data_IF_425585681414
#
_entry.id   IF_425585681414
#
_cell.length_a   1.000
_cell.length_b   1.000
_cell.length_c   1.000
_cell.angle_alpha   90.00
_cell.angle_beta   90.00
_cell.angle_gamma   90.00
#
_symmetry.space_group_name_H-M   'P 1'
#
loop_
_entity.id
_entity.type
_entity.pdbx_description
1 polymer ?
#
# COMPACT_ATOMS: atom_id res chain seq x y z
N UNK A 1 -13.14 -19.93 -32.34
CA UNK A 1 -12.68 -18.80 -33.24
C UNK A 1 -11.61 -19.23 -31.58
N UNK A 2 -10.49 -19.25 -31.43
CA UNK A 2 -9.71 -19.41 -30.13
C UNK A 2 -9.65 -18.13 -29.15
N UNK A 3 -10.26 -17.76 -28.48
CA UNK A 3 -9.91 -16.53 -27.08
C UNK A 3 -8.38 -16.81 -27.31
N UNK A 4 -7.94 -15.36 -27.60
CA UNK A 4 -6.48 -14.69 -27.34
C UNK A 4 -6.17 -15.09 -25.84
N UNK A 5 -5.89 -15.39 -25.31
CA UNK A 5 -5.35 -15.03 -23.59
C UNK A 5 -3.88 -14.27 -23.43
N UNK A 6 -3.85 -13.37 -22.77
CA UNK A 6 -2.56 -12.41 -22.36
C UNK A 6 -1.81 -13.41 -21.75
N UNK A 7 -1.00 -13.53 -22.11
CA UNK A 7 0.63 -14.86 -21.73
C UNK A 7 1.40 -14.03 -20.71
N UNK A 8 1.29 -13.77 -19.37
CA UNK A 8 2.18 -13.56 -18.34
C UNK A 8 2.96 -13.97 -18.17
N UNK A 9 4.26 -13.91 -18.32
CA UNK A 9 5.51 -14.73 -17.84
C UNK A 9 6.50 -13.98 -16.28
N UNK A 10 6.20 -15.44 -15.39
CA UNK A 10 7.09 -14.56 -14.27
C UNK A 10 7.81 -16.47 -13.88
N UNK A 11 8.81 -15.99 -13.45
CA UNK A 11 9.64 -17.65 -13.20
C UNK A 11 9.63 -17.62 -11.09
N UNK A 12 9.18 -18.92 -11.34
CA UNK A 12 9.04 -19.87 -10.69
C UNK A 12 8.67 -20.04 -8.83
N UNK A 13 7.68 -21.04 -8.32
CA UNK A 13 7.85 -21.46 -6.91
C UNK A 13 9.08 -22.45 -6.59
N UNK A 14 9.22 -22.01 -5.11
CA UNK A 14 9.67 -23.16 -4.57
C UNK A 14 9.25 -22.91 -3.16
N UNK A 15 8.40 -23.88 -2.23
CA UNK A 15 7.84 -23.31 -1.04
C UNK A 15 9.15 -23.86 -0.01
N UNK A 16 9.90 -23.09 0.58
CA UNK A 16 10.58 -23.00 1.89
C UNK A 16 9.94 -24.01 2.99
N UNK A 17 10.90 -24.69 4.05
CA UNK A 17 10.81 -24.48 5.47
C UNK A 17 11.01 -23.30 6.06
N UNK A 18 9.85 -22.52 6.88
CA UNK A 18 10.06 -21.55 6.47
C UNK A 18 11.07 -21.80 7.71
N UNK A 19 12.25 -20.23 7.72
CA UNK A 19 13.56 -20.48 8.39
C UNK A 19 13.41 -18.76 9.43
N UNK A 20 13.85 -18.93 10.51
CA UNK A 20 13.69 -17.54 11.63
C UNK A 20 14.53 -17.38 11.73
N UNK A 21 15.30 -16.01 11.86
CA UNK A 21 16.46 -15.60 12.24
C UNK A 21 16.27 -14.87 13.62
N UNK A 22 17.14 -15.29 14.59
CA UNK A 22 17.53 -14.61 15.59
C UNK A 22 18.45 -13.99 15.91
N UNK A 23 18.65 -12.60 16.01
CA UNK A 23 19.53 -11.71 16.26
C UNK A 23 20.23 -11.29 17.71
N UNK A 24 20.37 -11.60 18.83
CA UNK A 24 20.38 -10.89 19.73
C UNK A 24 21.90 -10.92 19.83
N UNK A 25 22.96 -9.82 21.15
CA UNK A 25 24.34 -10.45 21.07
C UNK A 25 24.75 -11.29 22.60
N UNK A 26 23.18 -11.54 23.07
CA UNK A 26 24.00 -12.26 24.60
C UNK A 26 23.70 -13.92 23.85
N UNK A 27 24.63 -14.67 23.63
CA UNK A 27 24.83 -16.39 23.31
C UNK A 27 23.45 -16.90 23.77
N UNK A 28 23.00 -16.50 25.31
CA UNK A 28 22.27 -17.43 26.14
C UNK A 28 20.41 -16.94 26.25
N UNK A 29 20.79 -15.78 25.22
CA UNK A 29 19.36 -15.68 24.43
C UNK A 29 18.99 -16.15 23.45
N UNK A 30 20.39 -15.97 22.82
CA UNK A 30 19.73 -16.51 21.54
C UNK A 30 19.86 -18.37 21.44
N UNK A 31 20.32 -18.93 22.47
CA UNK A 31 19.93 -20.34 22.78
C UNK A 31 18.92 -20.74 23.08
N UNK A 32 18.56 -19.86 24.38
CA UNK A 32 16.81 -20.00 24.67
C UNK A 32 16.07 -20.11 23.90
N UNK A 33 15.67 -18.68 23.21
CA UNK A 33 14.63 -18.38 21.65
C UNK A 33 14.84 -19.53 20.48
N UNK A 34 16.30 -19.82 20.39
CA UNK A 34 16.09 -20.99 19.33
C UNK A 34 15.66 -22.09 20.38
N UNK A 35 15.92 -22.58 20.79
CA UNK A 35 14.99 -23.72 21.69
C UNK A 35 13.68 -23.68 21.92
N UNK A 36 13.05 -22.35 22.23
CA UNK A 36 11.60 -22.09 21.97
C UNK A 36 11.24 -22.25 20.83
N UNK A 37 11.84 -21.96 19.67
CA UNK A 37 11.38 -22.60 18.18
C UNK A 37 11.52 -23.27 17.57
N UNK A 38 13.05 -23.95 17.73
CA UNK A 38 13.51 -25.31 17.03
C UNK A 38 12.70 -26.48 16.87
N UNK A 39 11.53 -26.68 17.36
CA UNK A 39 10.11 -27.60 17.44
C UNK A 39 9.16 -27.26 16.35
N UNK A 40 9.50 -25.96 15.86
CA UNK A 40 8.56 -25.79 14.58
C UNK A 40 8.88 -24.87 13.23
N UNK A 41 10.00 -24.41 13.76
CA UNK A 41 10.74 -23.45 12.58
C UNK A 41 12.26 -23.85 12.61
N UNK A 42 12.82 -23.55 11.46
CA UNK A 42 14.47 -23.90 11.19
C UNK A 42 15.23 -22.11 11.61
N UNK A 43 15.83 -22.26 12.94
CA UNK A 43 16.21 -21.52 13.44
C UNK A 43 17.78 -20.97 12.81
N UNK A 44 17.75 -19.68 12.59
CA UNK A 44 18.98 -19.12 12.16
C UNK A 44 19.60 -18.06 13.30
N UNK A 45 20.55 -18.57 13.78
CA UNK A 45 21.57 -16.99 14.72
C UNK A 45 22.71 -15.93 13.61
N UNK A 46 22.58 -15.14 14.40
CA UNK A 46 23.38 -13.67 14.43
C UNK A 46 23.39 -12.68 15.90
N UNK A 47 24.77 -12.85 15.99
CA UNK A 47 25.26 -11.97 17.22
C UNK A 47 24.92 -10.34 17.20
N UNK A 48 25.22 -9.91 15.93
CA UNK A 48 24.92 -8.32 15.98
C UNK A 48 23.88 -8.07 14.59
N UNK A 49 23.49 -7.03 14.17
CA UNK A 49 23.44 -6.50 12.87
C UNK A 49 23.88 -6.64 11.77
N UNK A 50 25.41 -6.89 11.65
CA UNK A 50 26.05 -6.30 10.63
C UNK A 50 26.01 -7.90 10.78
N UNK A 51 26.41 -9.14 10.96
CA UNK A 51 26.41 -10.95 10.50
C UNK A 51 24.98 -11.20 10.41
N UNK A 52 23.69 -10.23 11.16
CA UNK A 52 22.82 -10.30 10.31
C UNK A 52 21.92 -10.05 9.00
N UNK A 53 22.55 -8.81 8.64
CA UNK A 53 22.41 -8.00 7.64
C UNK A 53 23.19 -9.16 6.32
N UNK A 54 24.28 -10.02 6.51
CA UNK A 54 25.16 -10.52 5.83
C UNK A 54 24.77 -12.34 5.55
N UNK A 55 23.88 -12.78 6.50
CA UNK A 55 22.87 -14.00 6.37
C UNK A 55 22.05 -13.61 5.88
N UNK A 56 21.01 -11.97 5.92
CA UNK A 56 20.29 -12.21 5.00
C UNK A 56 20.23 -12.07 3.29
N UNK A 57 21.38 -11.52 2.50
CA UNK A 57 21.67 -11.47 1.61
C UNK A 57 22.20 -12.64 0.77
N UNK A 58 22.71 -13.69 1.75
CA UNK A 58 23.56 -14.84 1.29
C UNK A 58 21.46 -16.02 1.58
N UNK A 59 21.47 -15.83 2.29
CA UNK A 59 19.83 -16.58 2.78
C UNK A 59 18.20 -15.81 1.85
N UNK A 60 18.10 -16.58 1.18
CA UNK A 60 16.59 -16.40 0.50
C UNK A 60 15.42 -16.89 1.65
N UNK A 61 15.80 -17.98 2.25
CA UNK A 61 14.40 -18.94 2.61
C UNK A 61 14.10 -18.22 3.91
N UNK A 62 14.71 -17.29 4.70
CA UNK A 62 14.36 -16.50 6.10
C UNK A 62 12.80 -15.53 5.59
N UNK A 63 12.33 -15.75 6.33
CA UNK A 63 10.68 -15.25 6.34
C UNK A 63 10.54 -14.66 7.78
N UNK A 64 11.19 -14.90 8.60
CA UNK A 64 10.92 -13.29 9.81
C UNK A 64 12.00 -13.54 10.72
N UNK A 65 12.65 -12.40 10.90
CA UNK A 65 13.91 -11.85 12.03
C UNK A 65 12.97 -11.59 13.46
N UNK A 66 13.61 -11.65 14.49
CA UNK A 66 13.65 -11.20 15.78
C UNK A 66 14.60 -10.81 15.89
N UNK A 67 14.92 -8.80 16.33
CA UNK A 67 16.56 -8.70 16.52
C UNK A 67 16.16 -7.71 18.12
N UNK A 68 17.49 -7.82 18.52
CA UNK A 68 17.11 -6.99 19.90
C UNK A 68 17.83 -5.91 19.34
N UNK A 69 17.07 -4.69 20.04
CA UNK A 69 16.97 -3.49 19.89
C UNK A 69 18.63 -2.86 20.37
N UNK A 70 19.09 -3.68 21.20
CA UNK A 70 20.09 -2.94 21.62
C UNK A 70 21.80 -3.87 21.52
N UNK A 71 22.37 -3.58 20.30
CA UNK A 71 23.67 -4.40 20.18
C UNK A 71 25.03 -4.20 20.03
N UNK A 72 26.22 -4.74 20.16
CA UNK A 72 27.16 -3.99 19.28
C UNK A 72 27.13 -4.38 17.87
N UNK A 73 28.21 -3.09 17.67
CA UNK A 73 28.71 -3.10 16.08
C UNK A 73 27.55 -2.26 15.36
N UNK A 74 26.50 -3.06 14.93
CA UNK A 74 25.63 -2.57 14.12
C UNK A 74 24.42 -2.96 15.31
N UNK A 75 23.63 -2.01 15.53
CA UNK A 75 22.65 -2.04 16.43
C UNK A 75 21.25 -3.01 15.92
N UNK A 76 19.85 -3.15 16.53
CA UNK A 76 18.67 -3.39 15.77
C UNK A 76 17.58 -2.59 15.26
N UNK A 77 17.77 -0.95 14.98
CA UNK A 77 17.54 0.01 14.92
C UNK A 77 18.71 -0.12 13.55
N UNK A 78 19.60 0.29 12.87
CA UNK A 78 20.40 0.07 12.08
C UNK A 78 20.26 -0.98 11.24
N UNK A 79 20.40 -1.94 11.93
CA UNK A 79 19.64 -3.66 11.04
C UNK A 79 18.15 -3.17 10.40
N UNK A 80 17.00 -2.56 11.13
CA UNK A 80 16.22 -2.47 10.61
C UNK A 80 15.71 -1.16 9.70
N UNK A 81 16.62 -0.23 9.68
CA UNK A 81 16.63 0.39 9.09
C UNK A 81 17.70 -0.33 7.29
N UNK A 82 18.31 -0.93 7.66
CA UNK A 82 19.11 -0.85 6.55
C UNK A 82 18.04 -2.08 5.58
N UNK A 83 17.24 -2.91 6.65
CA UNK A 83 16.22 -3.93 5.54
C UNK A 83 15.62 -3.00 4.94
N UNK A 84 14.65 -2.01 5.99
CA UNK A 84 13.51 -1.26 5.45
C UNK A 84 13.78 -0.33 3.71
N UNK A 85 15.91 -0.05 3.59
CA UNK A 85 15.97 0.60 2.75
C UNK A 85 16.61 -0.12 1.73
N UNK A 86 16.29 -1.44 1.57
CA UNK A 86 16.91 -2.37 0.55
C UNK A 86 16.42 -2.38 -0.38
N UNK A 87 17.37 -2.50 -2.03
CA UNK A 87 16.69 -2.83 -3.18
C UNK A 87 15.67 -3.95 -3.19
N UNK A 88 16.62 -4.70 -2.34
CA UNK A 88 15.79 -6.16 -2.59
C UNK A 88 14.31 -6.49 -1.80
N UNK A 89 13.48 -6.56 -2.76
CA UNK A 89 11.93 -6.53 -2.32
C UNK A 89 11.87 -7.63 -1.48
N UNK A 90 12.23 -8.81 -1.04
CA UNK A 90 12.17 -9.65 -0.49
C UNK A 90 12.49 -9.29 1.16
N UNK A 91 13.79 -8.48 1.02
CA UNK A 91 14.10 -8.14 2.25
C UNK A 91 13.14 -6.35 3.01
N UNK A 92 12.76 -5.90 2.51
CA UNK A 92 12.53 -4.80 2.24
C UNK A 92 10.85 -5.00 3.20
N UNK A 93 10.49 -6.07 2.81
CA UNK A 93 9.05 -6.53 3.46
C UNK A 93 9.29 -7.45 3.84
N UNK A 94 10.59 -7.94 4.41
CA UNK A 94 10.53 -9.31 5.44
C UNK A 94 10.30 -8.69 7.06
N UNK A 95 9.04 -9.10 7.56
CA UNK A 95 9.09 -9.00 8.75
C UNK A 95 9.82 -8.68 9.97
N UNK A 96 9.83 -8.00 10.80
CA UNK A 96 11.29 -7.40 12.03
C UNK A 96 10.77 -7.33 12.68
N UNK A 97 10.51 -8.29 13.88
CA UNK A 97 9.72 -7.91 15.19
C UNK A 97 10.83 -7.62 15.97
N UNK A 98 11.15 -6.65 17.02
CA UNK A 98 11.88 -6.56 17.48
C UNK A 98 11.97 -6.75 18.72
N UNK A 99 12.72 -6.70 19.88
CA UNK A 99 12.85 -7.46 21.34
C UNK A 99 13.45 -6.26 22.08
N UNK A 100 12.50 -5.98 23.00
CA UNK A 100 13.07 -5.08 23.53
C UNK A 100 13.74 -4.86 25.23
N UNK A 101 14.33 -4.32 25.89
CA UNK A 101 14.31 -4.29 27.27
C UNK A 101 13.41 -3.29 28.55
N UNK A 102 13.48 -3.34 29.85
CA UNK A 102 12.73 -2.89 30.36
C UNK A 102 12.90 -1.30 30.51
N UNK A 103 14.07 -1.35 29.92
CA UNK A 103 14.81 0.16 29.77
C UNK A 103 14.54 1.08 28.47
N UNK A 104 13.64 0.30 27.94
CA UNK A 104 13.17 1.36 26.55
C UNK A 104 11.89 1.52 26.58
N UNK A 105 12.13 3.11 26.77
CA UNK A 105 10.75 4.32 27.09
C UNK A 105 9.71 3.43 25.68
N UNK A 106 8.62 4.23 26.16
CA UNK A 106 7.44 3.58 24.91
C UNK A 106 7.67 4.85 24.08
N UNK A 107 8.48 6.12 24.11
CA UNK A 107 9.19 6.94 23.34
C UNK A 107 10.07 6.45 22.16
N UNK A 108 10.57 5.16 22.89
CA UNK A 108 11.59 4.50 22.00
C UNK A 108 11.46 3.77 20.77
N UNK A 109 10.19 2.30 22.04
CA UNK A 109 9.22 1.80 20.86
C UNK A 109 8.50 2.36 19.87
N UNK A 110 8.17 3.48 20.25
CA UNK A 110 7.66 4.24 19.49
C UNK A 110 8.20 4.46 18.03
N UNK A 111 9.34 5.32 18.33
CA UNK A 111 10.49 5.60 17.02
C UNK A 111 11.13 4.55 16.28
N UNK A 112 11.00 3.16 16.84
CA UNK A 112 11.57 2.07 15.97
C UNK A 112 10.12 1.43 15.07
N UNK A 113 8.94 1.75 15.74
CA UNK A 113 7.54 1.27 14.76
C UNK A 113 7.65 2.55 13.89
N UNK A 114 7.54 3.58 14.02
CA UNK A 114 7.94 4.37 12.68
C UNK A 114 9.32 4.55 11.94
N UNK A 115 10.37 3.54 12.49
CA UNK A 115 11.02 3.16 10.97
C UNK A 115 10.53 1.64 10.61
N UNK A 116 9.47 1.31 10.57
CA UNK A 116 8.65 0.12 9.99
C UNK A 116 9.07 -1.53 10.50
N UNK A 117 9.46 -1.05 12.06
CA UNK A 117 9.23 -2.63 12.94
C UNK A 117 7.68 -2.92 12.66
N UNK A 118 7.55 -4.44 12.58
CA UNK A 118 6.70 -5.22 12.37
C UNK A 118 5.86 -5.66 13.54
N UNK A 119 6.66 -5.57 14.56
CA UNK A 119 5.88 -5.68 16.40
C UNK A 119 7.03 -5.61 16.96
N UNK A 120 6.64 -6.32 18.63
CA UNK A 120 7.42 -5.74 19.21
C UNK A 120 6.95 -7.19 20.40
N UNK A 121 8.23 -7.21 21.30
CA UNK A 121 8.46 -8.52 22.08
C UNK A 121 9.43 -7.32 23.42
N UNK A 122 8.60 -7.65 24.57
CA UNK A 122 8.97 -7.02 25.76
C UNK A 122 10.08 -8.22 26.53
N UNK A 123 11.34 -7.88 26.87
CA UNK A 123 12.19 -8.79 28.12
C UNK A 123 11.27 -8.64 29.78
N UNK A 124 11.42 -9.78 30.16
CA UNK A 124 11.61 -11.08 29.78
C UNK A 124 10.11 -11.56 29.15
N UNK A 125 10.77 -12.08 28.02
CA UNK A 125 9.72 -13.08 27.34
C UNK A 125 9.55 -14.73 27.41
N UNK A 126 8.42 -15.12 27.18
CA UNK A 126 8.18 -16.67 27.08
C UNK A 126 8.21 -17.18 25.80
N UNK A 127 7.84 -18.53 25.75
CA UNK A 127 7.99 -19.22 24.24
C UNK A 127 6.43 -19.21 23.72
N UNK A 128 5.38 -18.86 24.34
CA UNK A 128 4.31 -18.20 23.52
C UNK A 128 4.47 -16.83 23.01
N UNK A 129 4.85 -15.74 23.83
CA UNK A 129 5.40 -14.51 23.21
C UNK A 129 6.08 -14.96 21.58
N UNK A 130 7.00 -15.67 21.54
CA UNK A 130 8.26 -15.79 20.24
C UNK A 130 7.03 -16.44 19.52
N UNK A 131 6.70 -17.84 19.51
CA UNK A 131 5.84 -18.65 18.79
C UNK A 131 4.22 -17.65 18.18
N UNK A 132 3.35 -17.43 19.26
CA UNK A 132 2.44 -16.37 18.55
C UNK A 132 3.30 -15.26 17.33
N UNK A 133 4.00 -14.29 17.63
CA UNK A 133 4.58 -13.83 16.42
C UNK A 133 4.94 -14.19 15.68
N UNK A 134 5.95 -15.76 15.76
CA UNK A 134 6.05 -16.27 14.75
C UNK A 134 4.60 -17.05 13.71
N UNK A 135 3.99 -17.48 14.10
CA UNK A 135 2.63 -17.99 13.77
C UNK A 135 1.86 -17.28 13.00
N UNK A 136 1.83 -15.73 13.33
CA UNK A 136 1.26 -14.01 12.61
C UNK A 136 1.94 -14.00 11.71
N UNK A 137 3.74 -13.87 11.78
CA UNK A 137 4.38 -13.19 10.26
C UNK A 137 4.60 -14.06 9.48
N UNK A 138 5.04 -15.58 9.75
CA UNK A 138 5.46 -16.76 8.74
C UNK A 138 4.26 -17.15 8.41
N UNK A 139 2.89 -16.91 8.47
CA UNK A 139 2.09 -17.93 7.73
C UNK A 139 1.02 -17.21 7.65
N UNK A 140 1.02 -15.69 6.21
CA UNK A 140 -0.25 -14.58 6.07
C UNK A 140 -1.58 -15.78 5.42
N UNK A 141 -1.03 -16.85 4.83
CA UNK A 141 -2.22 -17.15 4.00
C UNK A 141 -3.16 -18.58 4.12
N UNK A 142 -3.64 -18.57 5.46
CA UNK A 142 -4.30 -20.09 5.77
C UNK A 142 -5.65 -19.18 6.77
N UNK A 143 -6.42 -18.14 6.22
CA UNK A 143 -7.53 -17.26 7.02
C UNK A 143 -8.51 -17.34 5.11
N UNK A 144 -9.09 -18.50 5.25
CA UNK A 144 -10.36 -18.70 4.46
C UNK A 144 -9.76 -18.74 2.32
N UNK A 145 -9.68 -20.61 2.34
CA UNK A 145 -9.73 -21.08 1.57
C UNK A 145 -10.96 -21.84 0.79
N UNK A 146 -11.80 -20.79 -0.56
CA UNK A 146 -12.47 -21.30 -1.00
C UNK A 146 -12.58 -21.91 -2.24
N UNK A 147 -12.69 -22.48 -3.54
CA UNK A 147 -12.66 -22.95 -4.70
C UNK A 147 -14.11 -21.61 -5.63
N UNK A 148 -13.51 -21.51 -6.84
CA UNK A 148 -14.42 -20.94 -7.74
C UNK A 148 -13.85 -20.31 -8.30
N UNK A 149 -14.29 -20.05 -10.36
CA UNK A 149 -13.92 -19.09 -10.77
C UNK A 149 -14.33 -17.40 -10.36
N UNK A 150 -13.71 -16.03 -10.61
CA UNK A 150 -14.29 -15.43 -11.44
C UNK A 150 -13.41 -14.21 -11.16
N UNK A 151 -12.40 -12.90 -12.30
CA UNK A 151 -12.08 -12.44 -11.99
C UNK A 151 -12.40 -11.27 -10.75
N UNK A 152 -13.87 -11.25 -10.61
CA UNK A 152 -14.06 -9.92 -9.55
C UNK A 152 -13.66 -10.85 -7.97
N UNK A 153 -13.43 -12.36 -7.86
CA UNK A 153 -12.84 -12.12 -6.25
C UNK A 153 -11.70 -12.37 -6.43
N UNK A 154 -11.27 -12.45 -7.44
CA UNK A 154 -9.10 -12.10 -7.78
C UNK A 154 -9.12 -10.64 -7.25
N UNK A 155 -9.72 -9.44 -7.86
CA UNK A 155 -10.02 -8.35 -7.38
C UNK A 155 -10.14 -7.66 -5.93
N UNK A 156 -11.02 -8.98 -5.51
CA UNK A 156 -11.69 -8.75 -3.94
C UNK A 156 -10.15 -9.35 -2.74
N UNK A 157 -9.45 -10.31 -3.15
CA UNK A 157 -8.13 -10.84 -2.86
C UNK A 157 -7.17 -10.29 -2.80
N UNK A 158 -6.58 -9.17 -3.66
CA UNK A 158 -5.66 -8.18 -4.20
C UNK A 158 -5.78 -7.05 -3.53
N UNK A 159 -7.42 -6.12 -3.30
CA UNK A 159 -7.16 -4.78 -3.19
C UNK A 159 -8.64 -5.00 -2.22
N UNK A 160 -8.18 -3.86 -1.33
CA UNK A 160 -9.40 -3.54 -0.86
C UNK A 160 -10.87 -2.69 -1.28
N UNK A 161 -11.80 -2.69 -0.46
CA UNK A 161 -12.43 -1.75 -0.81
C UNK A 161 -12.55 -0.07 -0.52
N UNK A 162 -12.77 0.80 -1.17
CA UNK A 162 -12.89 1.86 -1.25
C UNK A 162 -12.96 2.59 0.17
N UNK A 163 -13.87 1.86 0.62
CA UNK A 163 -14.62 2.36 2.42
C UNK A 163 -13.62 1.94 3.10
N UNK A 164 -13.08 0.33 3.38
CA UNK A 164 -12.05 -0.17 3.57
C UNK A 164 -11.14 0.72 3.69
N UNK A 165 -10.54 0.92 2.76
CA UNK A 165 -9.16 1.81 2.72
C UNK A 165 -9.25 3.23 3.10
N UNK A 166 -10.74 4.06 2.57
CA UNK A 166 -10.95 5.29 3.69
C UNK A 166 -10.92 4.69 5.34
N UNK A 167 -11.57 3.61 6.14
CA UNK A 167 -11.71 3.48 7.36
C UNK A 167 -10.62 3.04 8.07
N UNK A 168 -9.26 2.23 6.93
CA UNK A 168 -7.91 1.99 7.96
C UNK A 168 -7.35 3.47 7.82
N UNK A 169 -7.44 4.33 6.53
CA UNK A 169 -6.50 5.49 6.52
C UNK A 169 -6.58 6.35 7.54
N UNK A 170 -7.77 6.77 7.93
CA UNK A 170 -8.51 7.30 8.82
C UNK A 170 -7.83 6.76 10.45
N UNK A 171 -7.80 5.61 10.67
CA UNK A 171 -7.11 5.00 11.80
C UNK A 171 -5.98 5.02 11.56
N UNK A 172 -5.04 5.02 10.79
CA UNK A 172 -3.69 5.05 10.19
C UNK A 172 -3.34 6.60 10.85
N UNK A 173 -3.90 7.67 10.32
CA UNK A 173 -3.76 8.87 10.35
C UNK A 173 -3.48 8.89 12.06
N UNK A 174 -5.03 8.76 12.46
CA UNK A 174 -4.88 8.71 14.11
C UNK A 174 -3.57 8.38 14.93
N UNK A 175 -3.57 6.55 14.53
CA UNK A 175 -2.55 5.97 14.95
C UNK A 175 -0.97 7.34 14.84
N UNK A 176 -0.95 7.65 13.83
CA UNK A 176 0.53 8.02 13.23
C UNK A 176 0.50 9.46 14.55
N UNK A 177 -0.52 10.30 14.74
CA UNK A 177 -0.32 11.61 15.26
C UNK A 177 0.13 11.39 16.93
N UNK A 178 -0.73 10.27 17.27
CA UNK A 178 -0.42 9.64 18.65
C UNK A 178 0.98 8.90 18.85
N UNK A 179 1.35 8.76 17.66
CA UNK A 179 3.12 8.15 18.06
C UNK A 179 4.15 8.68 17.22
N UNK A 180 3.93 9.77 16.67
CA UNK A 180 4.84 10.73 15.65
C UNK A 180 5.08 9.93 14.47
N UNK A 181 4.61 9.19 14.31
CA UNK A 181 4.86 8.70 12.28
C UNK A 181 4.44 9.24 11.61
N UNK A 182 4.47 8.83 10.21
CA UNK A 182 3.87 9.17 9.07
C UNK A 182 2.77 8.59 8.27
N UNK A 183 1.87 8.43 7.94
CA UNK A 183 1.62 7.88 6.28
C UNK A 183 1.78 8.38 5.01
N UNK A 184 1.50 7.59 4.27
CA UNK A 184 1.88 8.26 2.56
C UNK A 184 0.79 7.17 1.93
N UNK A 185 0.04 7.93 1.17
CA UNK A 185 -0.96 8.23 0.06
C UNK A 185 -0.24 7.69 -1.78
N UNK A 186 -0.04 6.75 -2.18
CA UNK A 186 0.02 6.95 -3.52
C UNK A 186 -1.04 6.62 -4.43
N UNK A 187 -1.33 7.44 -5.48
CA UNK A 187 -2.25 7.64 -6.52
C UNK A 187 -1.56 7.12 -7.62
N UNK A 188 -1.77 5.73 -8.11
CA UNK A 188 -1.56 5.24 -9.33
C UNK A 188 -2.51 5.09 -10.46
N UNK A 189 -2.38 5.82 -12.06
CA UNK A 189 -2.73 5.89 -13.25
C UNK A 189 -2.44 5.81 -14.33
N UNK A 190 -3.22 4.25 -14.95
CA UNK A 190 -2.70 3.85 -15.98
C UNK A 190 -3.56 4.98 -17.27
N UNK A 191 -2.64 5.97 -17.94
CA UNK A 191 -2.38 7.10 -18.49
C UNK A 191 -3.40 6.90 -19.98
N UNK A 192 -2.61 5.46 -20.23
CA UNK A 192 -3.24 5.40 -21.66
C UNK A 192 -4.57 3.82 -21.65
N UNK A 193 -5.03 4.03 -20.50
CA UNK A 193 -6.16 2.98 -20.70
C UNK A 193 -6.99 3.29 -21.42
N UNK A 194 -7.08 3.93 -22.22
CA UNK A 194 -8.65 4.15 -22.86
C UNK A 194 -8.25 2.93 -24.23
N UNK A 195 -6.81 3.74 -24.67
CA UNK A 195 -5.89 2.94 -26.16
C UNK A 195 -5.95 1.83 -25.88
N UNK A 196 -5.30 1.18 -24.72
CA UNK A 196 -5.32 -0.10 -24.28
C UNK A 196 -6.47 -0.84 -24.23
N UNK A 197 -7.53 -0.42 -23.74
CA UNK A 197 -9.02 -1.04 -23.96
C UNK A 197 -9.32 -1.17 -25.72
N UNK A 198 -8.78 -0.22 -26.49
CA UNK A 198 -9.19 -0.07 -27.68
C UNK A 198 -8.20 -1.07 -28.27
N UNK A 199 -7.20 -1.37 -27.51
CA UNK A 199 -6.71 -3.00 -28.01
C UNK A 199 -6.60 -3.83 -28.27
N UNK A 200 -6.92 -4.01 -26.53
CA UNK A 200 -7.30 -5.65 -26.44
C UNK A 200 -8.71 -5.66 -26.16
N UNK A 201 -9.30 -5.14 -26.20
CA UNK A 201 -11.00 -5.27 -25.54
C UNK A 201 -11.09 -4.86 -23.65
N UNK A 202 -12.26 -4.63 -23.11
CA UNK A 202 -12.57 -4.57 -21.69
C UNK A 202 -11.87 -5.32 -20.88
N UNK A 203 -12.04 -6.81 -21.39
CA UNK A 203 -11.66 -7.87 -20.41
C UNK A 203 -10.23 -8.00 -20.32
N UNK A 204 -9.55 -7.61 -21.81
CA UNK A 204 -7.91 -7.82 -21.46
C UNK A 204 -7.55 -6.59 -20.99
N UNK A 205 -8.28 -5.42 -20.67
CA UNK A 205 -7.70 -4.33 -20.16
C UNK A 205 -7.74 -4.49 -18.83
N UNK A 206 -9.11 -4.89 -18.64
CA UNK A 206 -9.01 -5.28 -17.06
C UNK A 206 -8.12 -6.02 -16.59
N UNK A 207 -7.65 -7.28 -17.39
CA UNK A 207 -6.71 -8.23 -16.78
C UNK A 207 -5.22 -7.24 -16.40
N UNK A 208 -5.23 -6.29 -17.68
CA UNK A 208 -3.85 -5.72 -17.58
C UNK A 208 -3.95 -4.68 -15.68
N UNK A 209 -5.03 -4.24 -16.22
CA UNK A 209 -5.22 -3.43 -14.40
C UNK A 209 -4.82 -4.51 -13.28
N UNK A 210 -5.47 -5.39 -13.14
CA UNK A 210 -5.46 -6.43 -12.19
C UNK A 210 -4.11 -6.67 -12.03
N UNK A 211 -3.53 -7.09 -13.11
CA UNK A 211 -1.72 -7.48 -13.02
C UNK A 211 -1.06 -6.27 -12.69
N UNK A 212 -1.14 -5.01 -13.02
CA UNK A 212 -0.81 -3.75 -12.34
C UNK A 212 -0.81 -3.74 -10.53
N UNK A 213 -2.50 -4.41 -10.37
CA UNK A 213 -2.76 -4.81 -8.61
C UNK A 213 -2.26 -5.42 -8.16
N UNK A 214 -2.02 -6.95 -8.88
CA UNK A 214 -1.11 -7.53 -8.14
C UNK A 214 0.33 -7.33 -7.87
N UNK A 215 0.75 -6.93 -8.93
CA UNK A 215 2.24 -6.05 -8.92
C UNK A 215 2.96 -5.23 -7.89
N UNK A 216 1.91 -4.25 -7.71
CA UNK A 216 1.10 -2.98 -6.16
C UNK A 216 1.14 -4.13 -4.91
N UNK A 217 0.71 -5.27 -5.11
CA UNK A 217 0.56 -6.00 -3.92
C UNK A 217 1.27 -6.71 -3.52
N UNK A 218 2.16 -7.18 -4.43
CA UNK A 218 3.87 -7.87 -4.24
C UNK A 218 4.70 -6.95 -3.64
N UNK A 219 4.15 -5.88 -3.80
CA UNK A 219 5.65 -4.37 -2.97
C UNK A 219 4.89 -4.04 -1.38
N UNK A 220 3.90 -4.32 -1.64
CA UNK A 220 2.65 -4.14 0.12
C UNK A 220 3.06 -4.92 0.72
N UNK A 221 3.09 -4.37 2.32
CA UNK A 221 3.28 -5.28 3.18
C UNK A 221 1.97 -5.57 3.74
N UNK A 222 1.50 -6.44 5.16
CA UNK A 222 0.54 -6.61 5.51
C UNK A 222 -0.30 -5.54 6.38
N UNK A 223 0.21 -4.90 6.63
CA UNK A 223 0.01 -3.62 7.50
C UNK A 223 -0.16 -2.47 6.09
N UNK A 224 -0.03 -2.43 5.39
CA UNK A 224 -0.40 -1.74 4.07
C UNK A 224 -1.55 -1.88 3.63
N UNK A 225 -2.03 -1.00 2.66
CA UNK A 225 -4.01 -1.28 2.12
C UNK A 225 -3.71 -0.88 0.69
N UNK A 226 -3.75 -1.56 -0.44
CA UNK A 226 -4.27 -1.29 -1.53
C UNK A 226 -5.24 -1.21 -2.02
N UNK A 227 -6.07 -0.05 -2.73
CA UNK A 227 -7.41 0.31 -3.20
C UNK A 227 -7.41 0.60 -5.02
N UNK A 228 -8.56 0.15 -5.20
CA UNK A 228 -9.22 0.55 -6.62
C UNK A 228 -9.94 1.73 -6.30
N UNK A 229 -9.91 2.87 -7.11
CA UNK A 229 -10.29 3.76 -7.01
C UNK A 229 -11.60 4.42 -8.70
N UNK A 230 -11.37 3.91 -9.33
CA UNK A 230 -11.71 3.63 -10.55
C UNK A 230 -10.92 2.75 -11.63
N UNK A 231 -11.72 2.97 -13.00
CA UNK A 231 -11.52 2.22 -14.06
C UNK A 231 -9.72 1.85 -14.29
N UNK A 232 -9.09 2.90 -14.02
CA UNK A 232 -7.50 3.36 -14.24
C UNK A 232 -7.27 3.27 -13.51
N UNK A 233 -7.69 3.76 -12.08
CA UNK A 233 -6.84 4.52 -10.97
C UNK A 233 -6.86 3.62 -9.41
N UNK A 234 -5.64 3.46 -8.89
CA UNK A 234 -5.59 2.86 -7.61
C UNK A 234 -4.98 3.91 -6.88
N UNK A 235 -5.04 2.89 -5.46
CA UNK A 235 -4.44 3.86 -4.59
C UNK A 235 -3.98 2.73 -3.65
N UNK A 236 -2.11 2.93 -2.60
CA UNK A 236 -2.17 2.57 -2.09
C UNK A 236 -1.35 3.47 -0.71
N UNK A 237 -1.58 2.85 0.51
CA UNK A 237 -1.41 3.52 1.64
C UNK A 237 -0.37 2.62 2.49
N UNK A 238 0.58 3.68 2.60
CA UNK A 238 1.69 3.19 2.65
C UNK A 238 1.63 3.39 4.71
N UNK A 239 1.54 2.64 5.76
CA UNK A 239 1.50 3.16 6.86
C UNK A 239 2.50 2.70 7.76
N UNK A 240 2.76 3.37 8.92
CA UNK A 240 3.99 3.74 9.70
C UNK A 240 5.64 4.04 8.94
N UNK A 241 5.31 4.85 8.00
CA UNK A 241 6.46 5.15 7.31
C UNK A 241 7.31 6.62 7.69
N UNK A 242 8.35 6.08 8.43
CA UNK A 242 9.36 7.02 8.79
C UNK A 242 10.06 8.12 8.07
N UNK A 243 11.28 8.85 8.30
CA UNK A 243 11.61 9.22 6.88
C UNK A 243 12.10 8.98 5.59
N UNK A 244 11.61 7.59 5.62
CA UNK A 244 12.23 6.78 4.02
C UNK A 244 10.98 6.98 3.06
N UNK A 245 9.61 8.00 3.35
CA UNK A 245 8.70 7.76 2.59
C UNK A 245 8.57 7.64 1.05
N UNK A 246 9.10 8.59 0.56
CA UNK A 246 9.91 8.93 -0.55
C UNK A 246 10.67 7.75 -1.09
N UNK A 247 11.51 6.89 -0.47
CA UNK A 247 12.50 5.68 -0.91
C UNK A 247 11.35 4.52 -1.15
N UNK A 248 10.39 4.84 -0.24
CA UNK A 248 9.32 3.04 -0.41
C UNK A 248 8.11 3.90 -1.57
N UNK A 249 7.91 4.79 -1.92
CA UNK A 249 7.09 5.68 -2.93
C UNK A 249 7.95 4.98 -4.57
N UNK A 250 9.13 5.65 -4.41
CA UNK A 250 10.26 5.12 -5.68
C UNK A 250 10.15 3.95 -5.84
N UNK A 251 10.76 3.07 -4.40
CA UNK A 251 10.92 1.73 -5.34
C UNK A 251 9.82 1.27 -5.63
N UNK A 252 8.62 1.39 -5.05
CA UNK A 252 7.28 1.05 -6.13
C UNK A 252 6.68 1.34 -7.51
N UNK A 253 7.28 2.57 -7.52
CA UNK A 253 7.17 3.56 -9.15
C UNK A 253 8.24 2.62 -10.39
N UNK A 254 9.54 2.22 -9.81
CA UNK A 254 10.52 1.37 -9.89
C UNK A 254 9.93 -0.20 -10.46
N UNK A 255 9.02 -0.62 -9.91
CA UNK A 255 9.11 -1.83 -9.65
C UNK A 255 7.57 -2.15 -10.90
N UNK A 256 6.89 -0.94 -11.30
CA UNK A 256 5.83 -1.14 -11.89
C UNK A 256 6.49 -0.53 -13.51
N UNK A 257 7.35 0.71 -13.35
CA UNK A 257 7.41 0.96 -14.90
C UNK A 257 8.68 -0.60 -15.90
N UNK A 258 8.93 -1.15 -15.18
CA UNK A 258 9.68 -2.85 -15.43
C UNK A 258 8.18 -3.86 -16.06
N UNK A 259 7.17 -3.35 -15.81
CA UNK A 259 6.08 -4.39 -16.37
C UNK A 259 5.46 -4.47 -17.69
N UNK A 260 6.12 -5.57 -18.30
CA UNK A 260 6.36 -5.69 -19.59
C UNK A 260 4.55 -6.49 -20.16
N UNK A 261 3.94 -5.54 -21.09
CA UNK A 261 2.79 -6.45 -21.08
C UNK A 261 2.40 -6.91 -23.09
N UNK A 262 1.95 -7.91 -23.01
CA UNK A 262 2.05 -8.51 -24.62
C UNK A 262 0.33 -8.98 -25.12
N UNK A 263 0.11 -8.32 -25.85
CA UNK A 263 -1.59 -9.33 -26.68
C UNK A 263 -0.73 -9.49 -28.26
N UNK A 264 -1.30 -10.74 -28.70
CA UNK A 264 -0.96 -11.56 -29.64
C UNK A 264 -0.01 -11.23 -30.53
N UNK A 265 1.36 -11.49 -29.67
CA UNK A 265 2.51 -11.37 -30.11
C UNK A 265 3.30 -9.61 -30.13
N UNK A 266 2.47 -8.46 -29.95
CA UNK A 266 2.91 -7.45 -29.71
C UNK A 266 2.86 -7.09 -28.38
N UNK A 267 4.36 -5.67 -28.23
CA UNK A 267 4.04 -5.53 -26.89
C UNK A 267 3.37 -4.26 -26.68
N UNK A 268 2.35 -4.49 -25.48
CA UNK A 268 1.22 -2.89 -24.93
C UNK A 268 2.55 -2.60 -23.79
N UNK A 269 2.66 -1.40 -24.25
CA UNK A 269 3.38 -0.04 -23.49
C UNK A 269 2.12 0.33 -22.75
N UNK A 270 2.54 0.23 -21.31
CA UNK A 270 1.22 0.84 -20.02
C UNK A 270 2.12 2.09 -19.61
N UNK A 271 1.29 3.46 -19.40
CA UNK A 271 1.80 4.46 -19.37
C UNK A 271 1.48 4.70 -17.95
N UNK A 272 2.07 4.38 -16.47
CA UNK A 272 2.05 4.75 -15.26
C UNK A 272 2.39 5.97 -14.78
N UNK A 273 1.18 7.05 -14.65
CA UNK A 273 1.38 8.08 -13.85
C UNK A 273 0.71 7.96 -12.02
N UNK A 274 1.76 8.97 -11.46
CA UNK A 274 1.88 9.09 -9.95
C UNK A 274 1.82 10.20 -9.60
N UNK A 275 0.95 9.92 -8.38
CA UNK A 275 1.07 11.30 -7.65
C UNK A 275 0.68 10.84 -5.79
N UNK A 276 1.57 11.19 -5.13
CA UNK A 276 1.73 11.34 -3.70
C UNK A 276 1.65 12.44 -2.73
N UNK A 277 1.07 11.80 -1.48
CA UNK A 277 1.38 12.74 -0.48
C UNK A 277 1.75 11.69 0.94
N UNK A 278 2.60 12.22 1.76
CA UNK A 278 2.69 12.17 3.08
C UNK A 278 2.29 13.02 4.05
N UNK A 279 1.76 13.01 5.22
CA UNK A 279 0.99 12.82 6.22
C UNK A 279 2.41 13.71 6.99
N UNK A 280 1.78 15.08 7.38
CA UNK A 280 2.61 16.11 7.96
C UNK A 280 2.58 16.22 9.14
N UNK A 281 3.87 15.32 10.23
CA UNK A 281 4.37 15.68 11.60
C UNK A 281 3.26 16.46 12.28
N UNK A 282 3.47 17.58 11.81
CA UNK A 282 3.00 18.82 12.70
C UNK A 282 1.20 18.98 12.11
N UNK A 283 1.04 19.00 11.04
CA UNK A 283 -0.22 19.18 10.62
C UNK A 283 -1.69 18.42 11.58
N UNK A 284 -2.13 18.90 12.64
CA UNK A 284 -3.24 18.22 13.60
C UNK A 284 -4.34 18.73 13.07
N UNK A 285 -4.47 18.96 11.98
CA UNK A 285 -5.96 19.59 11.48
C UNK A 285 -6.03 18.44 9.91
N UNK A 286 -5.25 17.86 9.33
CA UNK A 286 -5.58 17.21 8.08
C UNK A 286 -5.59 15.76 8.24
N UNK A 287 -6.87 16.00 7.31
CA UNK A 287 -7.83 14.87 7.19
C UNK A 287 -7.42 13.26 6.30
N UNK A 288 -7.59 12.79 6.66
CA UNK A 288 -7.44 11.06 5.43
C UNK A 288 -7.84 11.59 4.30
N UNK A 289 -8.79 12.42 3.54
CA UNK A 289 -9.65 12.78 2.69
C UNK A 289 -8.39 13.99 2.65
N UNK A 290 -8.46 14.76 2.87
CA UNK A 290 -7.38 15.74 2.10
C UNK A 290 -5.84 15.04 1.85
N UNK A 291 -5.12 14.46 2.47
CA UNK A 291 -4.20 13.62 1.72
C UNK A 291 -4.26 12.86 0.37
N UNK A 292 -5.74 12.33 0.71
CA UNK A 292 -5.89 11.65 -0.52
C UNK A 292 -6.09 12.49 -1.81
N UNK A 293 -6.85 13.70 -1.69
CA UNK A 293 -6.80 14.72 -2.58
C UNK A 293 -5.59 15.21 -3.20
N UNK A 294 -4.52 15.52 -1.92
CA UNK A 294 -3.36 15.90 -2.44
C UNK A 294 -2.50 15.05 -3.25
N UNK A 295 -2.51 13.81 -3.05
CA UNK A 295 -2.00 12.52 -3.82
C UNK A 295 -2.57 12.64 -5.04
N UNK A 296 -4.21 13.02 -5.64
CA UNK A 296 -4.85 13.06 -6.54
C UNK A 296 -4.51 13.88 -7.51
N UNK A 297 -4.40 15.43 -6.97
CA UNK A 297 -3.89 16.40 -7.82
C UNK A 297 -2.36 16.21 -8.24
N UNK A 298 -1.53 15.62 -7.21
CA UNK A 298 -0.11 15.26 -7.37
C UNK A 298 0.22 14.44 -8.82
N UNK A 299 -0.75 13.81 -8.86
CA UNK A 299 -0.65 12.82 -10.20
C UNK A 299 -0.50 13.73 -11.61
N UNK A 300 -0.84 14.84 -11.97
CA UNK A 300 -0.54 15.53 -13.11
C UNK A 300 0.55 16.87 -12.48
N UNK A 301 0.93 16.64 -11.42
CA UNK A 301 1.79 17.70 -11.42
C UNK A 301 3.46 17.54 -11.72
N UNK A 302 3.84 15.98 -11.56
CA UNK A 302 5.62 15.86 -12.39
C UNK A 302 5.58 15.95 -13.63
N UNK A 303 4.34 15.99 -14.40
CA UNK A 303 4.85 16.08 -16.01
C UNK A 303 4.67 17.29 -16.77
N UNK A 304 5.93 18.37 -16.26
CA UNK A 304 6.45 19.01 -16.58
C UNK A 304 7.32 18.57 -17.91
N UNK A 305 5.72 18.09 -19.10
CA UNK A 305 6.39 17.87 -20.58
C UNK A 305 4.78 18.58 -21.74
N UNK A 306 4.75 20.12 -21.70
CA UNK A 306 4.01 20.59 -22.76
C UNK A 306 2.80 19.62 -23.27
N UNK A 307 2.00 20.71 -23.18
CA UNK A 307 0.82 20.96 -23.90
C UNK A 307 -1.37 21.12 -23.40
N UNK A 308 -1.00 20.95 -22.33
CA UNK A 308 -2.59 21.23 -21.25
C UNK A 308 -2.53 22.41 -21.17
N UNK A 309 -2.52 23.09 -21.30
CA UNK A 309 -2.47 24.72 -20.58
C UNK A 309 -3.68 25.07 -20.55
N UNK A 310 -4.43 25.35 -21.90
CA UNK A 310 -5.96 25.67 -21.90
C UNK A 310 -6.62 24.80 -21.68
N UNK A 311 -7.15 23.44 -20.70
CA UNK A 311 -7.99 23.26 -20.11
C UNK A 311 -7.83 23.31 -18.80
N UNK A 312 -6.60 23.52 -18.12
CA UNK A 312 -6.52 24.53 -17.10
C UNK A 312 -6.96 25.56 -16.71
N UNK A 313 -7.18 26.54 -17.66
CA UNK A 313 -8.14 27.48 -17.53
C UNK A 313 -9.52 27.90 -17.42
N UNK A 314 -10.17 26.90 -18.14
CA UNK A 314 -11.87 26.31 -18.21
C UNK A 314 -12.10 25.70 -16.71
N UNK A 315 -11.50 24.86 -16.21
CA UNK A 315 -11.58 24.43 -15.61
C UNK A 315 -11.54 24.89 -14.17
N UNK A 316 -10.75 25.94 -14.09
CA UNK A 316 -10.31 27.02 -12.78
C UNK A 316 -11.82 28.30 -12.96
N UNK A 317 -12.30 28.33 -14.01
CA UNK A 317 -13.27 28.87 -14.04
C UNK A 317 -14.74 28.51 -13.32
N UNK A 318 -15.14 27.04 -14.06
CA UNK A 318 -16.16 26.81 -13.16
C UNK A 318 -16.04 25.63 -11.81
N UNK A 319 -14.68 26.07 -11.03
CA UNK A 319 -14.15 25.13 -9.94
C UNK A 319 -14.39 26.39 -8.73
N UNK A 320 -13.92 27.23 -9.37
CA UNK A 320 -13.73 28.59 -8.10
C UNK A 320 -15.43 28.68 -7.45
N UNK A 321 -16.57 28.80 -8.42
CA UNK A 321 -17.57 29.56 -8.02
C UNK A 321 -18.50 28.85 -6.98
N UNK A 322 -18.36 27.33 -7.77
CA UNK A 322 -19.34 26.17 -7.46
C UNK A 322 -18.58 25.75 -5.92
N UNK A 323 -17.00 25.23 -5.67
CA UNK A 323 -16.54 25.00 -4.67
C UNK A 323 -16.78 26.20 -3.50
N UNK A 324 -16.50 27.80 -3.70
CA UNK A 324 -16.46 28.06 -2.80
C UNK A 324 -17.75 28.71 -2.13
N UNK A 325 -18.91 27.72 -2.00
CA UNK A 325 -20.28 27.93 -1.54
C UNK A 325 -20.42 26.10 -1.35
N UNK A 326 -20.15 25.42 -1.45
CA UNK A 326 -19.57 23.74 -1.16
C UNK A 326 -18.84 23.52 0.01
N UNK A 327 -17.56 24.79 0.35
CA UNK A 327 -16.61 24.50 1.87
C UNK A 327 -17.35 24.78 2.69
N UNK A 328 -18.47 26.25 2.85
CA UNK A 328 -19.34 26.67 4.28
C UNK A 328 -19.73 25.75 4.88
N UNK A 329 -19.94 24.35 4.65
CA UNK A 329 -20.46 23.56 5.87
C UNK A 329 -20.27 21.94 5.72
N UNK A 330 -19.24 21.45 6.61
CA UNK A 330 -18.35 20.61 6.64
C UNK A 330 -19.44 19.32 6.93
N UNK A 331 -20.56 19.10 6.47
CA UNK A 331 -20.68 18.36 6.65
C UNK A 331 -21.08 17.33 4.91
N UNK A 332 -20.62 17.92 3.89
CA UNK A 332 -20.83 17.74 2.42
C UNK A 332 -19.43 17.34 2.00
N UNK A 333 -18.80 16.98 2.34
CA UNK A 333 -17.41 16.45 2.11
C UNK A 333 -17.21 14.72 1.26
N UNK A 334 -17.90 14.13 2.15
CA UNK A 334 -18.71 13.06 1.62
C UNK A 334 -18.84 12.60 0.36
N UNK A 335 -20.32 13.30 0.10
CA UNK A 335 -21.25 13.36 -0.85
C UNK A 335 -20.08 13.48 -2.40
N UNK A 336 -19.18 14.47 -2.58
CA UNK A 336 -18.20 14.67 -3.71
C UNK A 336 -17.68 13.72 -3.78
N UNK A 337 -17.14 12.89 -2.93
CA UNK A 337 -16.58 11.29 -3.03
C UNK A 337 -17.53 10.68 -3.68
N UNK A 338 -18.92 10.64 -3.50
CA UNK A 338 -19.90 9.37 -4.12
C UNK A 338 -20.43 10.15 -5.60
N UNK A 339 -19.77 11.30 -5.57
CA UNK A 339 -20.37 11.74 -7.08
C UNK A 339 -19.27 11.71 -7.89
N UNK A 340 -18.03 11.63 -7.72
CA UNK A 340 -17.01 10.68 -8.44
C UNK A 340 -17.48 9.50 -8.81
N UNK A 341 -18.01 8.52 -7.93
CA UNK A 341 -18.75 7.05 -8.28
C UNK A 341 -19.69 7.68 -9.21
N UNK A 342 -20.90 8.41 -9.28
CA UNK A 342 -21.41 8.80 -10.19
C UNK A 342 -21.05 8.37 -11.65
N UNK A 343 -19.86 9.48 -12.07
CA UNK A 343 -19.51 10.20 -13.14
C UNK A 343 -18.88 9.15 -13.61
N UNK A 344 -17.83 7.63 -12.99
CA UNK A 344 -17.38 6.83 -13.39
C UNK A 344 -18.11 5.38 -13.70
N UNK A 345 -19.32 5.60 -13.04
CA UNK A 345 -20.40 4.66 -13.35
C UNK A 345 -20.30 3.94 -12.37
N UNK A 346 -19.62 3.32 -11.24
CA UNK A 346 -19.68 2.80 -10.19
C UNK A 346 -20.70 2.82 -9.05
N UNK A 347 -22.22 2.64 -9.27
CA UNK A 347 -22.97 2.92 -8.33
C UNK A 347 -23.18 2.33 -6.83
N UNK A 348 -22.58 1.03 -7.20
CA UNK A 348 -22.44 0.25 -5.97
C UNK A 348 -21.53 0.73 -4.68
N UNK A 349 -20.75 1.69 -5.23
CA UNK A 349 -19.66 2.20 -3.99
C UNK A 349 -20.61 3.49 -3.27
N UNK A 350 -21.83 3.46 -3.70
CA UNK A 350 -22.29 4.73 -3.16
C UNK A 350 -23.35 4.26 -1.72
N UNK A 351 -23.01 4.22 -0.61
CA UNK A 351 -23.55 4.01 0.05
C UNK A 351 -25.41 4.33 -0.27
N UNK A 352 -26.27 3.93 0.34
CA UNK A 352 -27.99 4.05 0.16
C UNK A 352 -27.97 5.53 1.09
N UNK A 353 -27.72 5.86 2.22
CA UNK A 353 -27.82 6.86 2.67
C UNK A 353 -27.47 7.91 1.79
N UNK A 354 -26.56 7.64 0.83
CA UNK A 354 -26.12 9.49 0.43
C UNK A 354 -26.93 9.54 -1.10
N UNK A 355 -27.47 8.55 -1.33
CA UNK A 355 -28.22 8.59 -2.92
C UNK A 355 -29.65 9.38 -3.19
N UNK A 356 -30.38 9.57 -2.26
CA UNK A 356 -31.39 10.74 -2.45
C UNK A 356 -30.43 11.80 -2.60
N UNK A 357 -29.57 12.61 -2.07
CA UNK A 357 -29.15 13.83 -1.88
C UNK A 357 -28.03 13.69 -3.20
N UNK A 358 -27.46 13.10 -3.45
CA UNK A 358 -26.48 12.77 -4.65
C UNK A 358 -27.56 12.85 -6.15
N UNK A 359 -29.04 12.14 -5.78
CA UNK A 359 -29.73 12.18 -6.51
C UNK A 359 -30.45 13.66 -6.85
N UNK A 360 -30.56 14.71 -5.72
CA UNK A 360 -31.12 16.00 -5.69
C UNK A 360 -30.65 16.89 -6.16
N UNK A 361 -28.87 16.44 -6.34
CA UNK A 361 -27.91 17.34 -6.63
C UNK A 361 -27.70 17.01 -8.47
N UNK A 362 -27.25 15.88 -8.51
CA UNK A 362 -27.92 15.43 -10.17
C UNK A 362 -28.77 16.13 -10.84
N UNK A 363 -30.18 15.74 -10.40
CA UNK A 363 -31.26 16.52 -10.86
C UNK A 363 -31.43 17.84 -11.21
N UNK A 364 -30.94 18.71 -10.82
CA UNK A 364 -30.27 20.15 -11.19
C UNK A 364 -29.15 20.33 -11.87
N UNK A 365 -28.19 19.47 -12.00
CA UNK A 365 -27.08 19.89 -12.97
C UNK A 365 -27.79 18.91 -14.51
N UNK A 366 -28.88 17.80 -14.29
CA UNK A 366 -29.55 17.46 -15.44
C UNK A 366 -30.46 18.61 -16.01
N UNK A 367 -30.87 19.36 -15.45
CA UNK A 367 -31.95 19.81 -15.68
C UNK A 367 -31.40 21.07 -16.20
N UNK A 368 -30.26 21.77 -15.77
CA UNK A 368 -29.59 22.33 -16.40
C UNK A 368 -28.86 22.02 -17.89
N UNK A 369 -28.45 21.18 -17.89
CA UNK A 369 -28.03 21.19 -19.23
C UNK A 369 -28.63 20.53 -20.33
N UNK A 370 -30.08 19.76 -19.60
CA UNK A 370 -31.06 19.89 -20.39
C UNK A 370 -32.00 21.35 -21.40
N UNK A 371 -32.46 22.34 -20.00
CA UNK A 371 -32.71 23.63 -20.54
C UNK A 371 -31.17 24.54 -21.23
N UNK A 372 -30.12 23.87 -21.18
CA UNK A 372 -29.32 24.50 -22.22
C UNK A 372 -29.35 24.01 -23.75
N UNK A 373 -29.64 22.52 -24.02
CA UNK A 373 -29.31 22.27 -25.02
C UNK A 373 -31.03 22.35 -25.86
N UNK A 374 -31.79 23.04 -25.03
CA UNK A 374 -33.05 23.56 -25.49
C UNK A 374 -33.32 25.01 -25.57
N UNK A 375 -32.14 25.63 -25.84
CA UNK A 375 -31.92 27.22 -25.84
C UNK A 375 -30.58 27.34 -27.05
#
# INVERSE_FOLDING_TARGET
MSESQIQIRSKTEHKPVDEILLVDDSPTVLAVASKMLEERYVVVTAANGLEAWDILNQNKAITLVFSDMQMPIMNGLELLLKIRNSEDLRLSKLPVVMITGKSDTDAGKQAVFDIGASDFIGKPFDTLDLISRARAYVNPKNSHRKRVSDIALEEREIIASASSFHSVGCQALEFSRENDTSISVVYIELGNYEEIEEIVGNQNAKAVMLTVAKRINETVRDEDITTRLGVNKLAVMYSLVGSTSSTVVSRLINHLDDIEFEFEGKPIKVDILHGYENSKHHDKDVTFSEICMHADSNLHANNDDTDLVDIRKEARRFGESIFGEFKSRGKKLGLWFFLKSVISGDFEAIPKQYELELLTIMKRYIKFIEDRDKA
#
